data_IF_955200211602
#
_entry.id   IF_955200211602
#
_cell.length_a   1.000
_cell.length_b   1.000
_cell.length_c   1.000
_cell.angle_alpha   90.00
_cell.angle_beta   90.00
_cell.angle_gamma   90.00
#
_symmetry.space_group_name_H-M   'P 1'
#
loop_
_entity.id
_entity.type
_entity.pdbx_description
1 polymer ?
#
# COMPACT_ATOMS: atom_id res chain seq x y z
N UNK A 1 12.20 -14.03 -23.74
CA UNK A 1 12.38 -14.75 -22.58
C UNK A 1 13.25 -14.54 -21.46
N UNK A 2 11.93 -13.93 -20.49
CA UNK A 2 12.62 -13.42 -19.66
C UNK A 2 13.20 -14.28 -18.33
N UNK A 3 14.39 -14.23 -18.25
CA UNK A 3 14.95 -15.02 -17.26
C UNK A 3 14.36 -15.34 -15.63
N UNK A 4 14.41 -16.49 -15.12
CA UNK A 4 13.21 -16.72 -13.66
C UNK A 4 14.45 -16.22 -12.98
N UNK A 5 14.23 -15.14 -12.54
CA UNK A 5 15.05 -14.34 -11.54
C UNK A 5 14.55 -15.32 -10.27
N UNK A 6 15.52 -15.91 -9.58
CA UNK A 6 15.15 -16.08 -7.95
C UNK A 6 14.64 -15.20 -7.05
N UNK A 7 13.46 -15.39 -7.14
CA UNK A 7 12.94 -14.18 -5.72
C UNK A 7 13.67 -14.92 -4.45
N UNK A 8 14.55 -14.01 -3.90
CA UNK A 8 15.19 -13.97 -2.86
C UNK A 8 14.35 -14.99 -1.79
N UNK A 9 14.78 -16.16 -1.10
CA UNK A 9 13.90 -16.53 0.29
C UNK A 9 13.78 -15.81 1.14
N UNK A 10 14.03 -14.77 1.42
CA UNK A 10 14.01 -13.84 2.79
C UNK A 10 12.75 -13.14 1.63
N UNK A 11 12.65 -12.72 0.53
CA UNK A 11 11.48 -11.87 0.23
C UNK A 11 10.15 -13.00 0.22
N UNK A 12 10.06 -14.12 0.24
CA UNK A 12 9.28 -15.14 -0.05
C UNK A 12 8.77 -15.03 1.52
N UNK A 13 9.74 -15.61 2.22
CA UNK A 13 9.32 -15.36 4.00
C UNK A 13 8.82 -14.26 4.14
N UNK A 14 9.09 -13.47 3.87
CA UNK A 14 8.79 -11.93 4.15
C UNK A 14 7.28 -11.90 3.87
N UNK A 15 6.60 -12.28 2.71
CA UNK A 15 5.26 -12.10 2.22
C UNK A 15 4.45 -13.08 3.12
N UNK A 16 5.04 -14.67 3.28
CA UNK A 16 3.95 -15.33 3.92
C UNK A 16 4.19 -15.25 5.53
N UNK A 17 4.76 -14.18 5.73
CA UNK A 17 5.22 -14.32 7.51
C UNK A 17 3.78 -13.86 8.28
N UNK A 18 2.79 -13.30 7.68
CA UNK A 18 1.53 -12.82 8.38
C UNK A 18 0.23 -14.08 8.10
N UNK A 19 0.69 -14.99 7.13
CA UNK A 19 -0.40 -16.55 6.51
C UNK A 19 0.13 -17.38 7.70
N UNK A 20 1.60 -17.34 7.57
CA UNK A 20 2.35 -18.11 8.92
C UNK A 20 1.68 -17.74 10.79
N UNK A 21 2.05 -16.59 10.53
CA UNK A 21 1.00 -16.03 12.20
C UNK A 21 0.11 -16.27 12.25
N UNK A 22 -0.91 -16.04 11.22
CA UNK A 22 -2.53 -16.40 11.34
C UNK A 22 -2.67 -17.67 11.58
N UNK A 23 -1.65 -18.89 10.77
CA UNK A 23 -2.16 -20.51 10.81
C UNK A 23 -1.05 -20.69 12.22
N UNK A 24 -0.75 -20.60 12.62
CA UNK A 24 0.33 -20.69 13.98
C UNK A 24 -0.47 -19.64 15.19
N UNK A 25 -1.43 -19.06 15.21
CA UNK A 25 -2.34 -18.02 15.81
C UNK A 25 -3.65 -19.55 16.10
N UNK A 26 -3.89 -19.93 15.12
CA UNK A 26 -5.20 -20.43 14.72
C UNK A 26 -5.14 -22.04 15.76
N UNK A 27 -3.54 -22.43 14.86
CA UNK A 27 -3.37 -24.01 15.53
C UNK A 27 -2.98 -23.95 16.69
N UNK A 28 -2.60 -22.88 17.53
CA UNK A 28 -2.21 -23.07 18.82
C UNK A 28 -3.47 -22.82 19.57
N UNK A 29 -4.47 -21.78 19.62
CA UNK A 29 -6.03 -21.67 19.72
C UNK A 29 -6.77 -23.10 19.97
N UNK A 30 -6.67 -23.65 18.71
CA UNK A 30 -7.30 -24.82 18.66
C UNK A 30 -6.86 -26.29 19.75
N UNK A 31 -5.37 -26.14 19.64
CA UNK A 31 -4.72 -27.14 20.17
C UNK A 31 -4.60 -27.04 22.31
N UNK A 32 -4.86 -25.81 22.26
CA UNK A 32 -5.25 -25.61 23.53
C UNK A 32 -6.44 -25.68 24.01
N UNK A 33 -7.55 -25.24 23.34
CA UNK A 33 -8.97 -25.97 23.74
C UNK A 33 -9.21 -27.29 23.17
N UNK A 34 -8.31 -28.07 22.77
CA UNK A 34 -8.58 -29.41 22.64
C UNK A 34 -7.81 -30.20 23.89
N UNK A 35 -6.59 -29.42 24.19
CA UNK A 35 -5.93 -29.97 25.18
C UNK A 35 -6.72 -29.56 27.22
N UNK A 36 -7.61 -28.84 26.47
CA UNK A 36 -8.34 -27.66 27.81
C UNK A 36 -9.39 -29.01 27.77
N UNK A 37 -9.99 -29.25 27.08
CA UNK A 37 -11.63 -30.59 26.93
C UNK A 37 -11.19 -31.90 27.37
N UNK A 38 -9.58 -32.24 26.96
CA UNK A 38 -9.67 -33.69 27.45
C UNK A 38 -8.54 -34.09 29.17
N UNK A 39 -8.17 -32.72 29.43
CA UNK A 39 -7.59 -32.74 30.64
C UNK A 39 -8.81 -32.49 31.56
N UNK A 40 -10.08 -32.42 31.15
CA UNK A 40 -11.22 -32.02 32.33
C UNK A 40 -10.62 -30.58 32.82
N UNK A 41 -10.38 -29.42 32.36
CA UNK A 41 -10.02 -28.45 33.06
C UNK A 41 -10.66 -27.34 32.08
N UNK A 42 -12.09 -27.71 32.28
CA UNK A 42 -13.29 -26.03 32.24
C UNK A 42 -12.58 -24.80 32.00
N UNK A 43 -12.10 -24.50 33.41
CA UNK A 43 -11.48 -23.37 33.95
C UNK A 43 -10.72 -22.86 32.36
N UNK A 44 -9.68 -23.34 32.35
CA UNK A 44 -8.60 -23.38 31.57
C UNK A 44 -9.20 -23.28 29.91
N UNK A 45 -10.12 -23.94 29.46
CA UNK A 45 -11.25 -23.57 28.01
C UNK A 45 -12.05 -22.63 28.33
N UNK A 46 -12.70 -21.78 29.41
CA UNK A 46 -13.35 -20.79 29.98
C UNK A 46 -11.74 -19.41 29.49
N UNK A 47 -11.23 -19.65 30.11
CA UNK A 47 -10.06 -18.67 30.07
C UNK A 47 -9.43 -18.47 28.78
N UNK A 48 -9.28 -19.62 27.56
CA UNK A 48 -8.55 -19.32 26.67
C UNK A 48 -9.83 -18.49 25.58
N UNK A 49 -11.15 -19.34 25.83
CA UNK A 49 -12.73 -18.66 25.54
C UNK A 49 -12.11 -17.29 25.70
N UNK A 50 -12.21 -16.83 27.21
CA UNK A 50 -12.38 -15.49 27.30
C UNK A 50 -11.50 -14.37 26.47
N UNK A 51 -10.10 -15.39 26.63
CA UNK A 51 -8.98 -14.47 25.97
C UNK A 51 -9.15 -14.31 24.60
N UNK A 52 -10.00 -15.17 23.86
CA UNK A 52 -10.00 -14.91 22.40
C UNK A 52 -11.37 -14.08 22.35
N UNK A 53 -12.31 -14.55 23.10
CA UNK A 53 -13.90 -13.60 23.11
C UNK A 53 -13.61 -12.14 23.76
N UNK A 54 -12.93 -12.03 24.46
CA UNK A 54 -12.76 -10.42 25.23
C UNK A 54 -12.16 -9.45 23.85
N UNK A 55 -11.07 -9.99 23.20
CA UNK A 55 -10.87 -8.87 22.44
C UNK A 55 -11.42 -8.74 21.12
N UNK A 56 -12.70 -9.96 20.66
CA UNK A 56 -13.98 -9.73 19.54
C UNK A 56 -14.68 -9.17 20.20
N UNK A 57 -15.15 -9.22 21.39
CA UNK A 57 -16.21 -8.48 22.67
C UNK A 57 -15.92 -6.87 22.79
N UNK A 58 -14.62 -6.59 22.99
CA UNK A 58 -14.21 -5.10 23.45
C UNK A 58 -13.81 -4.17 21.70
N UNK A 59 -14.56 -3.27 22.51
CA UNK A 59 -14.25 -2.50 21.13
C UNK A 59 -13.11 -1.98 20.93
N UNK A 60 -12.09 -2.15 21.44
CA UNK A 60 -10.54 -1.88 21.46
C UNK A 60 -9.87 -2.84 20.70
N UNK A 61 -10.61 -4.30 20.63
CA UNK A 61 -9.94 -5.56 19.82
C UNK A 61 -10.65 -5.32 18.73
N UNK A 62 -11.36 -4.97 18.68
CA UNK A 62 -12.57 -5.10 17.07
C UNK A 62 -11.68 -3.75 16.69
N UNK A 63 -11.35 -2.71 16.78
CA UNK A 63 -10.50 -1.48 16.37
C UNK A 63 -9.18 -1.95 15.81
N UNK A 64 -8.46 -2.87 16.81
CA UNK A 64 -7.13 -3.18 16.39
C UNK A 64 -7.16 -4.50 15.18
N UNK A 65 -8.06 -5.74 15.17
CA UNK A 65 -8.01 -6.28 14.24
C UNK A 65 -8.18 -5.72 12.98
N UNK A 66 -9.67 -4.81 12.98
CA UNK A 66 -9.92 -4.07 11.90
C UNK A 66 -8.98 -3.24 11.32
N UNK A 67 -8.12 -2.48 11.76
CA UNK A 67 -6.52 -1.82 11.29
C UNK A 67 -5.64 -3.00 11.01
N UNK A 68 -5.60 -3.84 11.40
CA UNK A 68 -4.37 -4.98 10.91
C UNK A 68 -5.14 -5.74 9.95
N UNK A 69 -6.23 -5.83 9.80
CA UNK A 69 -6.88 -6.28 8.58
C UNK A 69 -7.07 -5.37 7.31
N UNK A 70 -7.46 -4.30 7.17
CA UNK A 70 -6.74 -3.21 6.56
C UNK A 70 -5.04 -3.29 6.05
N UNK A 71 -4.27 -3.16 7.36
CA UNK A 71 -3.29 -3.21 6.88
C UNK A 71 -2.59 -5.07 5.77
N UNK A 72 -3.27 -5.67 6.24
CA UNK A 72 -3.07 -6.62 5.29
C UNK A 72 -3.47 -6.64 3.87
N UNK A 73 -4.85 -6.01 3.75
CA UNK A 73 -5.50 -6.05 2.77
C UNK A 73 -4.94 -4.67 1.42
N UNK A 74 -4.59 -3.93 2.19
CA UNK A 74 -3.48 -2.52 1.12
C UNK A 74 -2.48 -3.64 0.97
N UNK A 75 -1.43 -4.65 1.54
CA UNK A 75 -0.35 -5.00 1.42
C UNK A 75 -0.53 -5.99 0.17
N UNK A 76 -1.67 -6.30 0.20
CA UNK A 76 -1.96 -7.29 -1.02
C UNK A 76 -2.50 -6.41 -2.22
N UNK A 77 -2.78 -5.32 -2.14
CA UNK A 77 -3.48 -4.91 -3.45
C UNK A 77 -2.22 -3.94 -3.83
N UNK A 78 -1.44 -2.87 -3.27
CA UNK A 78 -0.69 -2.54 -3.55
C UNK A 78 0.52 -3.71 -4.15
N UNK A 79 0.76 -4.89 -3.40
CA UNK A 79 1.68 -6.26 -4.49
C UNK A 79 1.13 -6.21 -6.01
N UNK A 80 -0.60 -6.43 -5.65
CA UNK A 80 -1.21 -6.29 -7.30
C UNK A 80 -0.97 -5.43 -7.97
N UNK A 81 -1.14 -4.18 -7.65
CA UNK A 81 -1.08 -2.72 -8.44
C UNK A 81 0.09 -2.82 -9.09
N UNK A 82 1.47 -2.99 -8.12
CA UNK A 82 2.32 -3.09 -8.50
C UNK A 82 3.34 -4.76 -9.75
N UNK A 83 2.27 -5.47 -9.85
CA UNK A 83 2.48 -6.65 -10.24
C UNK A 83 1.48 -6.10 -11.80
N UNK A 84 0.40 -5.40 -11.78
CA UNK A 84 -0.25 -5.61 -13.06
C UNK A 84 0.10 -4.05 -13.72
N UNK A 85 0.43 -2.88 -12.95
CA UNK A 85 1.11 -1.38 -13.65
C UNK A 85 2.57 -1.63 -14.30
N UNK A 86 3.09 -0.94 -14.90
CA UNK A 86 4.54 -0.95 -15.08
C UNK A 86 5.55 -0.46 -13.83
N UNK A 87 5.53 -0.68 -12.99
CA UNK A 87 6.09 -0.61 -11.34
C UNK A 87 6.58 -1.99 -11.35
N UNK A 88 7.03 -2.24 -12.70
CA UNK A 88 8.63 -3.17 -12.39
C UNK A 88 9.30 -2.95 -12.84
N UNK A 89 10.86 -3.77 -12.45
CA UNK A 89 11.63 -3.45 -13.76
C UNK A 89 11.67 -4.15 -14.48
N UNK A 90 12.40 -4.07 -15.62
CA UNK A 90 12.73 -5.14 -16.96
C UNK A 90 13.06 -6.81 -16.47
N UNK A 91 13.40 -6.78 -15.46
CA UNK A 91 14.18 -8.18 -14.68
C UNK A 91 12.46 -8.62 -14.22
N UNK A 92 11.61 -8.29 -14.22
CA UNK A 92 10.13 -8.57 -13.54
C UNK A 92 10.37 -8.45 -11.91
N UNK A 93 11.29 -7.56 -11.52
CA UNK A 93 11.33 -7.68 -9.61
C UNK A 93 10.00 -6.21 -9.67
N UNK A 94 9.49 -6.60 -8.20
CA UNK A 94 8.64 -5.94 -7.41
C UNK A 94 8.80 -4.89 -6.64
N UNK A 95 8.82 -3.77 -6.65
CA UNK A 95 8.95 -2.99 -4.74
C UNK A 95 8.75 -4.01 -3.94
N UNK A 96 9.79 -4.35 -3.09
CA UNK A 96 9.13 -4.88 -1.46
C UNK A 96 8.33 -4.04 -0.40
N UNK A 97 7.33 -3.76 0.19
CA UNK A 97 6.70 -3.79 0.42
C UNK A 97 7.06 -3.98 2.06
N UNK A 98 8.17 -3.46 2.82
CA UNK A 98 8.42 -3.81 4.39
C UNK A 98 7.26 -3.65 5.27
N UNK A 99 6.54 -2.79 5.71
CA UNK A 99 5.37 -3.06 6.22
C UNK A 99 4.62 -2.21 6.48
N UNK A 100 3.30 -2.00 6.18
CA UNK A 100 2.70 -1.26 6.58
C UNK A 100 1.95 -1.22 8.15
N UNK A 101 1.67 -0.14 8.60
CA UNK A 101 1.57 0.52 10.19
C UNK A 101 0.22 1.28 9.84
N UNK A 102 -0.92 1.26 11.03
CA UNK A 102 -2.09 1.66 11.06
C UNK A 102 -1.92 3.33 11.36
N UNK A 103 -2.22 4.16 10.55
CA UNK A 103 -2.76 5.62 11.12
C UNK A 103 -4.02 5.80 11.97
N UNK A 104 -4.23 6.93 12.22
CA UNK A 104 -5.31 7.66 12.69
C UNK A 104 -6.67 7.67 11.36
N UNK A 105 -6.00 8.36 9.92
CA UNK A 105 -6.86 8.12 9.07
C UNK A 105 -6.92 6.88 8.19
N UNK A 106 -6.00 6.27 8.51
CA UNK A 106 -6.08 4.82 7.41
C UNK A 106 -4.79 3.72 7.97
N UNK A 107 -4.08 4.03 6.91
CA UNK A 107 -2.46 3.00 7.53
C UNK A 107 -1.67 3.40 6.65
N UNK A 108 -0.30 3.40 6.65
CA UNK A 108 0.87 3.84 5.95
C UNK A 108 1.90 2.66 5.55
N UNK A 109 2.04 2.32 4.20
CA UNK A 109 2.79 1.42 3.87
C UNK A 109 3.93 2.04 3.55
N UNK A 110 5.18 1.37 3.94
CA UNK A 110 6.74 1.69 3.72
C UNK A 110 7.64 0.76 3.13
N UNK A 111 7.54 0.88 1.89
CA UNK A 111 8.33 0.47 0.61
C UNK A 111 10.04 0.27 0.23
N UNK A 112 10.40 -0.91 -0.03
CA UNK A 112 11.84 -0.24 -0.61
C UNK A 112 11.68 -1.12 -2.16
N UNK A 113 12.20 0.08 -3.14
CA UNK A 113 12.08 -0.07 -4.34
C UNK A 113 13.37 -0.45 -4.59
N UNK A 114 12.97 -1.41 -6.18
CA UNK A 114 14.46 -1.63 -6.78
C UNK A 114 15.11 -0.70 -7.95
N UNK A 115 16.17 -0.68 -8.17
CA UNK A 115 16.76 0.09 -9.29
C UNK A 115 15.45 0.14 -10.78
N UNK A 116 15.62 1.61 -10.63
CA UNK A 116 14.47 2.06 -12.06
C UNK A 116 12.78 2.10 -11.61
N UNK A 117 12.80 2.09 -10.43
CA UNK A 117 11.39 2.48 -9.74
C UNK A 117 11.48 3.51 -8.34
N UNK A 118 11.14 4.31 -8.88
CA UNK A 118 11.02 6.03 -7.98
C UNK A 118 9.75 6.48 -7.54
N UNK A 119 9.82 7.67 -6.18
CA UNK A 119 8.45 7.53 -5.80
C UNK A 119 7.91 8.15 -6.61
N UNK A 120 8.63 8.92 -7.55
CA UNK A 120 7.30 9.78 -8.87
C UNK A 120 6.51 8.76 -9.08
N UNK A 121 7.06 7.67 -9.75
CA UNK A 121 6.55 6.03 -10.48
C UNK A 121 5.04 6.15 -9.14
N UNK A 122 5.40 5.99 -8.08
CA UNK A 122 4.42 5.37 -7.00
C UNK A 122 2.73 6.85 -6.81
N UNK A 123 3.97 8.23 -7.36
CA UNK A 123 2.81 9.78 -7.96
C UNK A 123 1.95 9.34 -8.85
N UNK A 124 2.50 8.98 -9.68
CA UNK A 124 1.87 8.88 -10.86
C UNK A 124 1.10 7.74 -11.07
N UNK A 125 1.18 6.67 -10.59
CA UNK A 125 0.26 5.70 -10.27
C UNK A 125 -0.84 5.34 -9.17
N UNK A 126 -0.56 6.84 -8.21
CA UNK A 126 -1.36 6.97 -6.86
C UNK A 126 -3.17 6.79 -7.31
N UNK A 127 -3.46 7.16 -8.49
CA UNK A 127 -4.70 6.96 -8.53
C UNK A 127 -5.21 5.43 -8.65
N UNK A 128 -4.24 4.98 -9.53
CA UNK A 128 -4.73 3.15 -9.83
C UNK A 128 -4.58 2.72 -7.94
N UNK A 129 -3.60 3.25 -7.01
CA UNK A 129 -2.91 2.45 -6.02
C UNK A 129 -4.25 3.14 -4.95
N UNK A 130 -5.22 4.27 -5.20
CA UNK A 130 -6.23 4.68 -4.66
C UNK A 130 -7.68 3.67 -5.43
N UNK A 131 -7.87 3.58 -6.21
CA UNK A 131 -8.63 2.33 -6.92
C UNK A 131 -8.68 1.14 -5.89
N UNK A 132 -7.40 0.55 -6.22
CA UNK A 132 -6.98 -0.86 -5.98
C UNK A 132 -7.23 -1.07 -4.45
N UNK A 133 -7.15 -0.09 -3.12
CA UNK A 133 -6.85 0.16 -2.04
C UNK A 133 -8.38 0.87 -1.39
N UNK A 134 -9.17 0.99 -2.10
CA UNK A 134 -10.40 1.73 -1.87
C UNK A 134 -10.20 2.68 -0.83
N UNK A 135 -9.50 3.18 -1.11
CA UNK A 135 -8.90 4.79 -0.32
C UNK A 135 -9.61 6.06 -1.39
N UNK A 136 -9.50 7.14 -0.13
CA UNK A 136 -10.08 8.29 -0.65
C UNK A 136 -8.85 9.31 -1.17
N UNK A 137 -7.56 8.99 -0.52
CA UNK A 137 -6.84 9.48 -0.94
C UNK A 137 -5.24 8.50 -0.57
N UNK A 138 -4.38 8.96 -1.67
CA UNK A 138 -3.21 8.42 -1.72
C UNK A 138 -2.01 9.38 -1.71
N UNK A 139 -1.26 9.17 -0.87
CA UNK A 139 -0.20 10.27 -0.55
C UNK A 139 1.90 9.86 -0.42
N UNK A 140 2.31 9.89 -1.11
CA UNK A 140 3.71 9.18 -1.57
C UNK A 140 4.88 10.31 -1.27
N UNK A 141 5.43 9.67 -0.36
CA UNK A 141 6.56 10.00 0.42
C UNK A 141 7.65 9.42 0.28
N UNK A 142 9.03 10.46 0.06
CA UNK A 142 10.28 9.68 -0.83
C UNK A 142 11.14 10.21 0.91
N UNK A 143 12.26 9.48 1.11
CA UNK A 143 13.26 9.47 2.05
C UNK A 143 14.47 10.54 1.57
N UNK A 144 14.59 11.63 2.34
CA UNK A 144 15.81 12.70 1.80
C UNK A 144 17.29 11.85 1.42
N UNK A 145 17.65 10.95 2.16
CA UNK A 145 18.82 10.51 2.26
C UNK A 145 19.10 8.80 1.25
N UNK A 146 17.58 8.62 1.00
CA UNK A 146 17.34 7.08 0.27
C UNK A 146 16.56 7.20 -0.42
N UNK A 147 16.52 7.60 -1.82
CA UNK A 147 15.67 7.18 -3.11
C UNK A 147 15.05 5.86 -3.45
N UNK A 148 15.79 4.89 -2.68
CA UNK A 148 15.05 3.26 -2.73
C UNK A 148 14.33 3.34 -1.44
N UNK A 149 14.03 3.90 -0.31
CA UNK A 149 12.64 3.85 0.19
C UNK A 149 11.44 5.18 -0.10
N UNK A 150 10.77 4.65 -0.25
CA UNK A 150 9.56 5.13 -0.32
C UNK A 150 8.08 4.69 0.78
N UNK A 151 7.82 6.10 1.12
CA UNK A 151 6.38 5.38 1.88
C UNK A 151 5.10 6.25 0.88
N UNK A 152 3.78 5.32 1.23
CA UNK A 152 2.70 5.58 0.93
C UNK A 152 1.60 5.22 1.63
N UNK A 153 1.02 6.72 2.02
CA UNK A 153 -0.34 6.63 2.88
C UNK A 153 -1.70 6.62 2.26
N UNK A 154 -2.31 5.66 3.23
CA UNK A 154 -3.62 5.12 2.01
C UNK A 154 -4.46 5.97 3.24
N UNK A 155 -5.02 7.28 2.65
CA UNK A 155 -6.11 7.99 3.45
C UNK A 155 -7.25 7.02 3.37
N UNK A 156 -8.19 6.78 4.29
CA UNK A 156 -9.38 5.90 4.15
C UNK A 156 -10.84 6.83 4.59
N UNK A 157 -10.45 7.70 5.60
CA UNK A 157 -11.72 8.55 6.63
C UNK A 157 -10.93 10.22 6.58
N UNK A 158 -11.81 10.42 6.09
CA UNK A 158 -11.99 11.96 5.65
C UNK A 158 -12.11 12.68 6.88
N UNK A 159 -11.29 13.74 7.57
CA UNK A 159 -11.32 14.15 8.99
C UNK A 159 -10.23 14.66 9.59
N UNK A 160 -8.91 14.03 9.20
CA UNK A 160 -7.61 14.66 9.79
C UNK A 160 -6.64 14.71 8.41
N UNK A 161 -6.09 15.75 8.48
CA UNK A 161 -4.57 16.00 7.67
C UNK A 161 -3.88 15.15 7.77
N UNK A 162 -3.73 14.01 7.06
CA UNK A 162 -2.46 12.95 7.60
C UNK A 162 -1.13 13.38 8.54
N UNK A 163 -1.04 12.94 9.59
CA UNK A 163 0.15 13.27 10.52
C UNK A 163 1.18 12.94 9.43
N UNK A 164 1.99 14.26 9.13
CA UNK A 164 3.36 13.87 8.08
C UNK A 164 4.40 12.75 8.51
N UNK A 165 5.15 12.87 7.89
CA UNK A 165 6.33 11.98 8.04
C UNK A 165 6.88 12.45 8.95
N UNK A 166 6.78 12.80 10.63
CA UNK A 166 7.74 13.79 11.36
C UNK A 166 9.23 12.93 11.71
N UNK A 167 9.98 14.65 11.54
CA UNK A 167 11.49 14.32 11.73
C UNK A 167 12.54 14.64 10.49
N UNK A 168 11.60 15.31 9.42
CA UNK A 168 12.14 16.03 8.12
C UNK A 168 13.46 15.06 7.20
N UNK A 169 12.88 13.79 7.46
CA UNK A 169 13.85 13.31 6.50
C UNK A 169 12.87 12.54 5.17
N UNK A 170 11.31 12.39 5.77
CA UNK A 170 10.67 12.45 4.69
C UNK A 170 9.87 13.55 3.52
N UNK A 171 9.99 13.92 2.42
CA UNK A 171 9.57 14.76 1.87
C UNK A 171 8.53 14.64 0.83
N UNK A 172 6.83 14.90 1.30
CA UNK A 172 5.97 14.41 0.38
C UNK A 172 6.55 14.75 -1.17
N UNK A 173 5.62 13.84 -2.02
CA UNK A 173 5.67 14.37 -3.63
C UNK A 173 4.32 15.32 -3.33
N UNK A 174 4.49 16.44 -4.49
CA UNK A 174 3.33 17.13 -4.70
C UNK A 174 2.56 16.09 -5.59
N UNK A 175 0.89 15.88 -5.18
CA UNK A 175 0.32 15.35 -6.32
C UNK A 175 -0.47 15.99 -6.94
N UNK A 176 -0.56 15.41 -8.02
CA UNK A 176 -1.32 16.77 -9.36
C UNK A 176 -2.49 17.06 -8.61
N UNK A 177 -2.99 16.39 -7.08
CA UNK A 177 -4.29 16.98 -6.97
C UNK A 177 -3.97 18.61 -5.99
N UNK A 178 -2.98 18.56 -5.74
CA UNK A 178 -1.93 19.90 -4.66
C UNK A 178 -2.13 20.93 -5.51
N UNK A 179 -2.08 20.64 -6.85
CA UNK A 179 -1.76 21.78 -8.37
C UNK A 179 -3.67 21.64 -8.45
N UNK A 180 -4.25 22.97 -7.70
CA UNK A 180 -5.70 23.61 -7.54
C UNK A 180 -6.19 23.55 -9.12
N UNK A 181 -7.21 23.85 -9.78
CA UNK A 181 -8.07 23.91 -10.88
C UNK A 181 -7.56 24.83 -11.60
N UNK A 182 -6.23 25.76 -11.16
CA UNK A 182 -5.95 27.13 -12.23
C UNK A 182 -4.36 26.99 -12.90
N UNK A 183 -3.50 25.83 -12.57
CA UNK A 183 -2.74 26.19 -13.15
C UNK A 183 -2.27 24.95 -14.00
N UNK A 184 -2.86 25.24 -15.60
CA UNK A 184 -2.16 24.30 -17.16
C UNK A 184 -0.67 23.32 -16.71
N UNK A 185 -1.04 22.41 -16.98
CA UNK A 185 0.05 21.51 -17.03
C UNK A 185 1.16 22.00 -18.01
N UNK A 186 2.52 22.33 -17.56
CA UNK A 186 3.40 22.67 -18.66
C UNK A 186 3.86 21.51 -20.14
N UNK A 187 2.58 20.38 -19.49
CA UNK A 187 2.78 19.37 -20.71
C UNK A 187 1.74 19.70 -21.82
N UNK A 188 1.05 20.81 -21.48
CA UNK A 188 -0.41 21.25 -22.61
C UNK A 188 -0.11 22.21 -23.02
N UNK A 189 1.47 22.71 -23.34
CA UNK A 189 2.10 23.40 -24.65
C UNK A 189 2.47 23.13 -25.62
N UNK A 190 2.58 22.02 -26.00
CA UNK A 190 3.34 21.27 -27.23
C UNK A 190 1.94 20.25 -27.77
N UNK A 191 1.26 21.02 -28.03
CA UNK A 191 0.35 20.62 -29.60
C UNK A 191 1.10 21.26 -30.86
N UNK A 192 1.81 20.35 -31.29
CA UNK A 192 2.15 20.33 -32.87
C UNK A 192 0.88 20.75 -33.62
N UNK A 193 1.68 22.05 -33.88
CA UNK A 193 0.78 22.77 -35.65
C UNK A 193 0.24 21.83 -36.39
N UNK A 194 -1.28 21.97 -36.25
CA UNK A 194 -1.72 21.44 -37.75
C UNK A 194 -1.50 21.53 -38.58
N UNK A 195 -0.59 20.65 -39.77
CA UNK A 195 -0.95 21.15 -40.73
C UNK A 195 -2.12 21.38 -41.91
N UNK A 196 -3.35 20.94 -41.40
CA UNK A 196 -4.76 21.10 -42.02
C UNK A 196 -4.91 22.37 -42.20
N UNK A 197 -4.60 23.55 -40.92
CA UNK A 197 -4.76 24.87 -41.42
C UNK A 197 -4.64 25.75 -42.48
N UNK A 198 -3.14 25.01 -43.18
CA UNK A 198 -2.18 25.72 -44.35
C UNK A 198 -3.08 25.98 -45.59
N UNK A 199 -4.01 24.89 -45.49
CA UNK A 199 -4.54 24.67 -47.01
C UNK A 199 -5.82 25.56 -47.36
N UNK A 200 -5.81 26.20 -46.45
CA UNK A 200 -7.01 27.23 -47.20
C UNK A 200 -6.57 28.83 -48.32
N UNK A 201 -5.55 28.34 -48.99
CA UNK A 201 -5.10 29.48 -50.12
C UNK A 201 -6.54 29.16 -50.99
N UNK A 202 -6.71 31.19 -50.96
CA UNK A 202 -7.86 30.98 -52.01
C UNK A 202 -7.32 30.96 -53.59
N UNK A 203 -7.84 30.56 -54.18
CA UNK A 203 -7.66 30.70 -55.34
C UNK A 203 -8.80 31.83 -55.77
N UNK A 204 -8.33 32.67 -56.34
CA UNK A 204 -8.82 33.81 -56.98
C UNK A 204 -8.15 34.37 -58.24
N UNK A 205 -8.90 34.44 -59.57
CA UNK A 205 -8.77 34.93 -60.39
C UNK A 205 -7.45 35.01 -60.93
#
# INVERSE_FOLDING_TARGET
MPAAGRTPSLVRAWRWRTEFALLVTAVAVLALTVSATVNGSWWAAAAMTGAVSVPAATRFGRGWVGAHFWCLFSRHRIQRVCLETPMHTTSGRIPLVLWIAPTAEGERAFIVTRAGICAEDFEAFSGELEAACLASQVLVWRHRRRADLVAVEIVRRDGRAPAGLDGGHWVRIPSSRDTGPGLASPLEIEEPPDPRTTLLIPQTG
#
